data_IF_958229685527
#
_entry.id   IF_958229685527
#
_cell.length_a   1.000
_cell.length_b   1.000
_cell.length_c   1.000
_cell.angle_alpha   90.00
_cell.angle_beta   90.00
_cell.angle_gamma   90.00
#
_symmetry.space_group_name_H-M   'P 1'
#
loop_
_entity.id
_entity.type
_entity.pdbx_description
1 polymer ?
#
# COMPACT_ATOMS: atom_id res chain seq x y z
N UNK A 1 -61.64 23.07 44.59
CA UNK A 1 -62.52 22.03 43.94
C UNK A 1 -62.29 22.27 41.98
N UNK A 2 -62.58 21.67 41.52
CA UNK A 2 -62.31 19.90 41.79
C UNK A 2 -61.49 19.13 40.61
N UNK A 3 -61.47 18.22 40.30
CA UNK A 3 -61.44 17.15 39.34
C UNK A 3 -60.72 17.47 38.23
N UNK A 4 -59.69 16.54 37.23
CA UNK A 4 -59.50 15.25 37.16
C UNK A 4 -58.58 14.52 36.57
N UNK A 5 -57.53 14.00 36.52
CA UNK A 5 -57.16 12.60 36.63
C UNK A 5 -57.51 11.57 35.62
N UNK A 6 -57.17 11.09 34.95
CA UNK A 6 -57.15 9.68 33.88
C UNK A 6 -57.42 9.75 32.54
N UNK A 7 -56.32 9.37 31.98
CA UNK A 7 -56.79 8.29 30.53
C UNK A 7 -55.03 7.73 30.88
N UNK A 8 -55.43 6.42 31.33
CA UNK A 8 -55.03 4.36 31.13
C UNK A 8 -54.76 4.55 29.73
N UNK A 9 -54.35 3.77 29.11
CA UNK A 9 -54.24 2.55 28.08
C UNK A 9 -52.92 2.36 27.44
N UNK A 10 -52.52 1.41 27.03
CA UNK A 10 -51.04 0.51 27.31
C UNK A 10 -50.16 0.06 26.19
N UNK A 11 -49.21 -0.57 26.42
CA UNK A 11 -48.69 -2.07 25.80
C UNK A 11 -49.38 -2.07 24.29
N UNK A 12 -48.22 -1.73 23.20
CA UNK A 12 -48.65 -2.55 22.16
C UNK A 12 -47.54 -3.14 21.60
N UNK A 13 -46.93 -4.46 21.09
CA UNK A 13 -46.49 -5.10 20.66
C UNK A 13 -46.16 -5.18 19.53
N UNK A 14 -45.31 -4.83 18.56
CA UNK A 14 -45.42 -4.74 17.08
C UNK A 14 -44.20 -4.78 15.99
N UNK A 15 -43.79 -6.36 16.09
CA UNK A 15 -43.31 -7.07 15.05
C UNK A 15 -41.49 -6.53 14.38
N UNK A 16 -40.67 -7.32 14.71
CA UNK A 16 -39.54 -7.89 14.30
C UNK A 16 -39.78 -7.80 12.88
N UNK A 17 -39.19 -7.18 11.57
CA UNK A 17 -39.06 -7.48 10.70
C UNK A 17 -37.85 -7.40 9.92
N UNK A 18 -36.63 -8.24 10.13
CA UNK A 18 -35.51 -9.13 9.63
C UNK A 18 -35.44 -8.32 7.84
N UNK A 19 -34.83 -7.69 7.44
CA UNK A 19 -34.58 -7.45 5.81
C UNK A 19 -33.37 -7.71 5.72
N UNK A 20 -33.58 -9.45 5.49
CA UNK A 20 -32.22 -9.76 4.75
C UNK A 20 -31.79 -8.94 3.38
N UNK A 21 -31.28 -8.13 3.53
CA UNK A 21 -30.68 -7.26 2.21
C UNK A 21 -29.62 -8.52 1.61
N UNK A 22 -29.69 -9.14 0.73
CA UNK A 22 -28.83 -9.88 0.32
C UNK A 22 -28.32 -9.20 -0.54
N UNK A 23 -26.59 -8.67 -0.54
CA UNK A 23 -26.16 -7.67 -1.46
C UNK A 23 -25.00 -8.83 -2.28
N UNK A 24 -26.44 -8.97 -3.92
CA UNK A 24 -25.47 -9.45 -4.83
C UNK A 24 -23.99 -8.47 -5.03
N UNK A 25 -23.18 -8.59 -4.84
CA UNK A 25 -21.75 -7.98 -5.08
C UNK A 25 -21.42 -8.58 -6.59
N UNK A 26 -21.97 -8.00 -7.70
CA UNK A 26 -21.94 -8.23 -9.12
C UNK A 26 -20.43 -7.55 -9.19
N UNK A 27 -19.20 -8.20 -9.10
CA UNK A 27 -18.23 -7.35 -9.52
C UNK A 27 -18.33 -7.21 -10.67
N UNK A 28 -18.07 -5.93 -11.13
CA UNK A 28 -17.64 -5.58 -12.96
C UNK A 28 -16.14 -5.98 -13.08
N UNK A 29 -16.30 -6.66 -13.90
CA UNK A 29 -14.72 -6.85 -14.67
C UNK A 29 -14.01 -5.51 -14.35
N UNK A 30 -12.90 -5.30 -13.37
CA UNK A 30 -11.97 -4.33 -13.66
C UNK A 30 -11.44 -4.21 -15.27
N UNK A 31 -11.48 -3.07 -15.87
CA UNK A 31 -10.89 -2.46 -17.04
C UNK A 31 -9.18 -3.39 -16.54
N UNK A 32 -8.90 -3.95 -17.89
CA UNK A 32 -7.25 -3.65 -17.65
C UNK A 32 -6.63 -2.38 -17.63
N UNK A 33 -5.56 -2.20 -16.90
CA UNK A 33 -5.13 -1.01 -16.49
C UNK A 33 -3.90 -0.84 -18.29
N UNK A 34 -4.09 0.51 -18.88
CA UNK A 34 -3.50 1.04 -19.72
C UNK A 34 -2.10 1.40 -19.29
N UNK A 35 -1.12 0.91 -19.54
CA UNK A 35 0.13 1.56 -19.71
C UNK A 35 0.61 1.60 -20.85
N UNK A 36 1.97 2.67 -21.03
CA UNK A 36 2.72 3.39 -19.36
C UNK A 36 1.57 4.80 -18.53
N UNK A 37 1.68 5.01 -17.57
CA UNK A 37 0.63 5.58 -16.84
C UNK A 37 1.61 6.24 -15.97
N UNK A 38 1.19 7.34 -15.91
CA UNK A 38 1.12 8.61 -14.31
C UNK A 38 0.18 8.37 -13.47
N UNK A 39 0.17 8.12 -12.15
CA UNK A 39 -0.93 8.02 -11.39
C UNK A 39 -0.97 9.22 -11.34
N UNK A 40 -2.46 9.71 -11.16
CA UNK A 40 -2.67 11.38 -11.28
C UNK A 40 -2.85 11.44 -9.21
N UNK A 41 -2.07 12.64 -8.89
CA UNK A 41 -2.57 13.00 -7.52
C UNK A 41 -3.54 12.82 -7.09
N UNK A 42 -4.56 12.99 -7.63
CA UNK A 42 -5.70 12.72 -7.10
C UNK A 42 -6.08 11.01 -6.66
N UNK A 43 -5.36 10.45 -7.13
CA UNK A 43 -5.42 8.91 -6.53
C UNK A 43 -4.79 8.63 -5.17
N UNK A 44 -3.84 9.49 -4.60
CA UNK A 44 -3.98 9.74 -2.97
C UNK A 44 -4.32 10.07 -2.18
N UNK A 45 -5.65 8.93 -1.80
CA UNK A 45 -6.59 9.66 -0.76
C UNK A 45 -6.11 8.54 0.68
N UNK A 46 -5.30 8.23 0.77
CA UNK A 46 -4.86 7.88 2.08
C UNK A 46 -4.61 8.80 3.16
N UNK A 47 -4.94 8.54 4.30
CA UNK A 47 -4.76 9.43 5.78
C UNK A 47 -3.01 9.23 5.51
N UNK A 48 -2.20 10.64 6.08
CA UNK A 48 -0.91 10.18 7.09
C UNK A 48 -1.51 10.15 7.88
N UNK A 49 -0.30 8.70 8.65
CA UNK A 49 0.08 8.84 9.63
C UNK A 49 0.96 9.83 10.42
N UNK A 50 0.40 10.15 11.49
CA UNK A 50 1.17 11.39 12.03
C UNK A 50 2.93 11.11 12.25
N UNK A 51 3.27 12.45 12.37
CA UNK A 51 4.57 12.53 11.63
C UNK A 51 5.64 11.99 13.51
N UNK A 52 4.54 12.06 14.67
CA UNK A 52 5.52 11.60 15.89
C UNK A 52 5.37 9.99 15.88
N UNK A 53 3.97 9.27 14.99
CA UNK A 53 4.21 7.98 15.34
C UNK A 53 5.15 7.50 14.14
N UNK A 54 5.82 8.19 12.93
CA UNK A 54 6.70 7.30 11.92
C UNK A 54 7.72 7.47 13.07
N UNK A 55 8.52 8.31 13.53
CA UNK A 55 9.67 8.74 14.28
C UNK A 55 9.88 7.76 15.57
N UNK A 56 8.70 7.62 16.14
CA UNK A 56 8.75 6.34 16.99
C UNK A 56 8.72 4.94 16.32
N UNK A 57 8.17 4.65 15.26
CA UNK A 57 8.70 3.17 14.11
C UNK A 57 10.50 2.84 13.96
N UNK A 58 10.43 4.02 13.84
CA UNK A 58 12.60 4.19 13.43
C UNK A 58 12.86 4.23 15.01
N UNK A 59 12.51 4.49 16.00
CA UNK A 59 12.96 4.23 17.22
C UNK A 59 13.32 3.15 17.84
N UNK A 60 12.00 2.40 17.29
CA UNK A 60 11.79 0.79 18.10
C UNK A 60 12.94 -0.22 17.25
N UNK A 61 13.94 -0.87 18.34
CA UNK A 61 15.01 -1.35 17.92
C UNK A 61 14.35 -2.97 16.96
N UNK A 62 15.11 -2.89 15.72
CA UNK A 62 14.71 -4.41 14.77
C UNK A 62 15.65 -5.40 15.81
N UNK A 63 15.17 -6.14 15.62
CA UNK A 63 15.61 -7.62 16.74
C UNK A 63 16.37 -8.17 15.65
N UNK A 64 17.85 -8.26 16.35
CA UNK A 64 18.80 -8.56 15.86
C UNK A 64 18.84 -10.33 15.19
N UNK A 65 18.68 -10.42 14.43
CA UNK A 65 19.00 -11.15 13.09
C UNK A 65 19.95 -10.80 11.78
N UNK A 66 20.54 -10.34 12.35
CA UNK A 66 21.86 -9.50 10.89
C UNK A 66 22.20 -11.14 9.91
N UNK A 67 21.35 -11.80 9.43
CA UNK A 67 21.93 -12.43 8.09
C UNK A 67 22.55 -12.08 7.44
N UNK A 68 23.86 -12.79 7.20
CA UNK A 68 24.79 -12.25 5.71
C UNK A 68 23.63 -11.80 4.71
N UNK A 69 23.90 -10.65 3.93
CA UNK A 69 22.80 -10.26 2.57
C UNK A 69 23.24 -11.61 1.94
N UNK A 70 22.72 -12.64 1.50
CA UNK A 70 22.61 -14.02 0.77
C UNK A 70 22.17 -13.22 -0.61
N UNK A 71 22.59 -13.35 -1.78
CA UNK A 71 22.29 -12.86 -3.26
C UNK A 71 20.21 -13.06 -3.02
N UNK A 72 19.68 -11.75 -3.21
CA UNK A 72 18.27 -11.73 -3.39
C UNK A 72 17.79 -12.79 -4.41
N UNK A 73 16.77 -13.56 -4.16
CA UNK A 73 16.10 -14.33 -5.41
C UNK A 73 14.75 -14.18 -5.04
N UNK A 74 14.15 -13.73 -5.89
CA UNK A 74 12.71 -14.00 -6.06
C UNK A 74 11.77 -14.85 -5.39
N UNK A 75 11.24 -14.78 -4.23
CA UNK A 75 10.70 -15.86 -3.79
C UNK A 75 9.59 -16.65 -4.26
N UNK A 76 9.27 -17.91 -4.22
CA UNK A 76 8.86 -19.06 -4.98
C UNK A 76 7.11 -18.57 -4.22
N UNK A 77 6.38 -18.57 -5.19
CA UNK A 77 4.77 -18.27 -4.84
C UNK A 77 3.68 -18.59 -5.59
N UNK A 78 2.67 -18.66 -5.50
CA UNK A 78 1.85 -18.80 -6.60
C UNK A 78 0.89 -18.19 -6.79
N UNK A 79 0.30 -18.20 -8.13
CA UNK A 79 -0.50 -16.59 -8.56
C UNK A 79 -1.37 -16.72 -7.27
N UNK A 80 -1.76 -15.28 -7.41
CA UNK A 80 -2.46 -14.58 -6.19
C UNK A 80 -3.82 -15.20 -6.95
N UNK A 81 -5.09 -14.60 -5.98
CA UNK A 81 -6.33 -15.17 -6.46
C UNK A 81 -7.19 -13.34 -6.96
N UNK A 82 -8.15 -13.02 -7.64
CA UNK A 82 -8.76 -12.33 -8.29
C UNK A 82 -8.99 -10.71 -7.30
N UNK A 83 -9.40 -11.21 -6.14
CA UNK A 83 -9.54 -10.24 -5.22
C UNK A 83 -8.10 -9.01 -4.64
N UNK A 84 -7.06 -10.40 -4.36
CA UNK A 84 -5.88 -10.01 -3.85
C UNK A 84 -4.75 -9.65 -4.60
N UNK A 85 -4.91 -9.67 -5.76
CA UNK A 85 -4.33 -9.06 -7.16
C UNK A 85 -4.75 -7.99 -7.39
N UNK A 86 -6.24 -7.55 -7.38
CA UNK A 86 -6.93 -6.11 -7.60
C UNK A 86 -6.24 -5.67 -6.09
N UNK A 87 -6.10 -5.94 -5.06
CA UNK A 87 -5.95 -4.86 -3.55
C UNK A 87 -4.45 -4.57 -3.77
N UNK A 88 -3.70 -5.16 -4.00
CA UNK A 88 -1.83 -5.17 -4.10
C UNK A 88 -1.58 -4.06 -5.54
N UNK A 89 -2.71 -4.38 -6.31
CA UNK A 89 -2.14 -3.68 -7.60
C UNK A 89 -3.04 -1.95 -7.35
N UNK A 90 -3.59 -2.24 -6.66
CA UNK A 90 -4.47 -0.70 -6.07
C UNK A 90 -3.35 -0.07 -5.42
N UNK A 91 -3.00 -0.42 -4.03
CA UNK A 91 -1.97 0.08 -2.94
C UNK A 91 -0.86 -0.09 -3.82
N UNK A 92 -0.09 -0.67 -4.53
CA UNK A 92 0.81 -0.48 -5.27
C UNK A 92 0.44 1.39 -6.23
N UNK A 93 -0.02 1.47 -6.80
CA UNK A 93 -0.49 2.63 -7.59
C UNK A 93 -1.04 3.95 -6.52
N UNK A 94 -1.35 3.35 -5.43
CA UNK A 94 -1.87 4.49 -4.65
C UNK A 94 0.29 5.19 -3.79
N UNK A 95 0.75 3.99 -3.75
CA UNK A 95 2.34 4.23 -3.84
C UNK A 95 2.74 5.80 -4.88
N UNK A 96 2.38 5.15 -5.92
CA UNK A 96 3.78 6.09 -7.11
C UNK A 96 2.42 7.64 -6.91
N UNK A 97 0.84 7.22 -6.77
CA UNK A 97 -0.01 8.62 -6.58
C UNK A 97 0.68 9.44 -5.69
N UNK A 98 0.80 8.78 -4.57
CA UNK A 98 1.22 9.48 -3.12
C UNK A 98 2.55 10.53 -3.50
N UNK A 99 3.66 9.57 -4.14
CA UNK A 99 4.83 10.06 -4.47
C UNK A 99 4.88 11.37 -5.47
N UNK A 100 4.02 10.82 -6.26
CA UNK A 100 3.44 12.15 -7.48
C UNK A 100 2.54 13.34 -7.08
N UNK A 101 2.09 13.28 -6.01
CA UNK A 101 1.73 14.51 -5.06
C UNK A 101 2.78 15.13 -4.11
N UNK A 102 4.01 14.54 -3.53
CA UNK A 102 5.26 14.78 -3.11
C UNK A 102 4.68 14.81 -1.45
N UNK A 103 3.81 14.42 -1.02
CA UNK A 103 3.60 14.29 0.16
C UNK A 103 4.08 13.08 0.65
N UNK A 104 5.27 13.47 1.96
CA UNK A 104 6.39 12.40 2.19
C UNK A 104 5.42 11.87 3.28
N UNK A 105 4.27 12.03 4.11
CA UNK A 105 3.71 11.26 5.38
C UNK A 105 3.00 10.58 4.48
N UNK A 106 1.91 11.05 3.66
CA UNK A 106 1.23 10.21 3.08
C UNK A 106 1.46 8.83 1.98
N UNK A 107 2.93 9.04 1.77
CA UNK A 107 3.89 8.01 0.72
C UNK A 107 4.36 7.02 2.16
N UNK A 108 4.68 7.48 3.34
CA UNK A 108 5.27 7.26 4.29
C UNK A 108 4.08 5.70 4.55
N UNK A 109 3.03 6.49 4.70
CA UNK A 109 1.90 5.76 5.17
C UNK A 109 1.63 4.46 4.18
N UNK A 110 2.07 4.43 3.14
CA UNK A 110 2.08 2.69 2.65
C UNK A 110 2.78 1.92 2.58
N UNK A 111 3.68 2.25 3.80
CA UNK A 111 4.83 1.69 3.93
C UNK A 111 4.34 0.52 5.67
N UNK A 112 5.11 -0.34 5.26
CA UNK A 112 5.55 -0.66 7.38
C UNK A 112 5.98 -0.56 8.11
N UNK A 113 6.41 -0.81 9.22
CA UNK A 113 6.70 -0.28 10.45
C UNK A 113 7.67 -0.53 10.15
N UNK A 114 8.18 -2.22 9.97
CA UNK A 114 9.73 -2.94 9.33
C UNK A 114 10.42 -2.50 8.21
N UNK A 115 9.80 -1.85 7.48
CA UNK A 115 10.47 -1.26 6.25
C UNK A 115 10.38 0.15 6.70
N UNK A 116 10.14 0.92 7.24
CA UNK A 116 9.75 2.37 8.05
C UNK A 116 11.49 2.39 8.40
N UNK A 117 11.33 1.36 9.33
CA UNK A 117 12.49 1.29 10.26
C UNK A 117 13.74 1.17 9.58
N UNK A 118 13.46 0.53 8.66
CA UNK A 118 14.79 -0.16 7.93
C UNK A 118 15.54 1.23 7.21
N UNK A 119 14.75 1.44 6.52
CA UNK A 119 14.25 2.71 5.40
C UNK A 119 15.37 4.22 6.00
N UNK A 120 14.64 4.47 7.35
CA UNK A 120 15.02 5.96 8.14
C UNK A 120 16.27 5.03 9.11
N UNK A 121 16.79 4.00 9.03
CA UNK A 121 17.73 3.54 9.87
C UNK A 121 18.84 4.15 9.81
N UNK A 122 19.67 4.67 10.49
CA UNK A 122 21.05 5.02 10.66
C UNK A 122 20.90 7.31 10.40
N UNK A 123 19.73 7.43 9.96
CA UNK A 123 19.04 8.30 9.13
C UNK A 123 19.38 9.20 10.48
N UNK A 124 20.20 10.53 11.03
CA UNK A 124 19.52 11.91 11.93
C UNK A 124 18.18 11.78 11.87
N UNK A 125 17.87 11.68 13.38
CA UNK A 125 16.43 11.99 14.01
C UNK A 125 15.79 13.43 13.17
N UNK A 126 16.87 14.28 13.28
CA UNK A 126 16.59 15.53 12.66
C UNK A 126 16.00 15.74 11.56
N UNK A 127 16.92 15.50 10.56
CA UNK A 127 17.17 14.99 8.92
C UNK A 127 15.36 14.53 8.95
N UNK A 128 15.24 12.74 9.59
CA UNK A 128 13.77 12.37 9.38
C UNK A 128 12.99 13.50 9.43
N UNK A 129 12.99 13.93 10.63
CA UNK A 129 11.83 15.22 10.76
C UNK A 129 11.83 15.85 9.98
N UNK A 130 12.98 16.73 9.24
CA UNK A 130 12.49 17.73 8.35
C UNK A 130 12.08 17.18 6.96
N UNK A 131 12.49 15.82 6.20
CA UNK A 131 11.98 15.41 5.50
C UNK A 131 10.81 15.23 5.30
N UNK A 132 10.33 14.41 6.20
CA UNK A 132 8.60 14.54 6.67
C UNK A 132 7.42 15.22 7.22
N UNK A 133 8.46 16.70 7.45
CA UNK A 133 7.91 17.73 7.47
C UNK A 133 7.51 18.63 6.08
N UNK A 134 8.13 18.31 5.39
CA UNK A 134 8.00 19.14 4.13
C UNK A 134 6.46 19.00 3.29
N UNK A 135 5.93 20.10 3.19
CA UNK A 135 4.56 20.01 2.67
C UNK A 135 4.40 19.57 1.20
N UNK A 136 3.38 19.10 0.83
CA UNK A 136 3.32 18.38 -0.25
C UNK A 136 3.85 19.20 -1.44
N UNK A 137 4.90 18.29 -2.82
CA UNK A 137 4.84 19.17 -3.58
C UNK A 137 4.65 18.84 -5.01
N UNK A 138 3.76 19.00 -5.66
CA UNK A 138 3.31 18.36 -6.87
C UNK A 138 4.36 18.90 -8.33
N UNK A 139 4.89 17.58 -8.42
CA UNK A 139 5.69 17.34 -9.41
C UNK A 139 4.98 17.78 -11.67
N UNK A 140 6.44 18.57 -11.47
CA UNK A 140 5.22 18.70 -13.45
C UNK A 140 5.30 17.47 -14.02
N UNK A 141 4.72 17.24 -14.70
CA UNK A 141 4.20 16.03 -15.62
C UNK A 141 5.39 15.24 -16.04
N UNK A 142 6.74 16.13 -16.50
CA UNK A 142 7.81 15.48 -16.56
C UNK A 142 9.06 14.80 -15.31
N UNK A 143 8.65 15.26 -14.55
CA UNK A 143 8.79 14.89 -13.24
C UNK A 143 7.95 13.74 -11.61
N UNK A 144 7.04 13.30 -12.72
CA UNK A 144 6.37 12.36 -12.71
C UNK A 144 7.23 11.19 -12.20
N UNK A 145 7.06 10.06 -11.63
CA UNK A 145 6.88 8.43 -11.74
C UNK A 145 6.11 7.76 -12.57
N UNK A 146 6.27 7.25 -13.78
CA UNK A 146 5.28 6.61 -14.91
C UNK A 146 5.48 5.00 -14.54
N UNK A 147 4.26 4.22 -13.73
CA UNK A 147 4.06 2.66 -13.89
C UNK A 147 4.76 2.11 -15.37
N UNK A 148 4.90 1.54 -15.62
CA UNK A 148 5.88 1.06 -16.78
C UNK A 148 5.09 -0.53 -17.17
N UNK A 149 5.13 -0.87 -16.29
CA UNK A 149 3.78 -2.64 -15.96
C UNK A 149 4.10 -2.89 -14.54
N UNK A 150 3.17 -3.69 -14.42
CA UNK A 150 2.74 -4.83 -12.98
C UNK A 150 2.89 -5.91 -13.57
N UNK A 151 3.88 -6.79 -12.63
CA UNK A 151 4.20 -7.93 -12.90
C UNK A 151 2.62 -8.99 -12.43
N UNK A 152 3.01 -9.99 -12.93
CA UNK A 152 1.57 -10.83 -12.06
C UNK A 152 1.61 -10.93 -10.60
N UNK A 153 0.95 -11.15 -10.14
CA UNK A 153 0.70 -10.92 -8.14
C UNK A 153 1.10 -12.47 -7.98
N UNK A 154 1.93 -12.38 -6.55
CA UNK A 154 2.29 -14.21 -6.70
C UNK A 154 1.98 -14.19 -4.54
N UNK A 155 1.21 -14.71 -4.60
CA UNK A 155 1.19 -15.04 -3.32
C UNK A 155 2.12 -15.89 -2.53
N UNK A 156 3.10 -15.70 -1.64
CA UNK A 156 4.11 -16.01 -1.29
C UNK A 156 3.66 -17.53 0.09
N UNK A 157 4.31 -18.49 0.72
CA UNK A 157 3.94 -19.04 1.65
C UNK A 157 3.64 -18.76 2.93
N UNK A 158 4.18 -17.31 3.13
CA UNK A 158 3.82 -16.48 4.66
C UNK A 158 2.74 -15.85 4.43
N UNK A 159 2.07 -15.96 3.17
CA UNK A 159 0.95 -15.13 2.92
C UNK A 159 1.29 -13.57 2.88
N UNK A 160 2.54 -13.13 2.67
CA UNK A 160 2.78 -12.47 1.61
C UNK A 160 2.72 -11.95 -0.13
N UNK A 161 2.61 -10.94 -0.38
CA UNK A 161 2.40 -10.63 -2.00
C UNK A 161 3.44 -10.07 -2.01
N UNK A 162 4.31 -10.81 -3.47
CA UNK A 162 4.84 -10.48 -4.16
C UNK A 162 5.04 -10.35 -5.74
N UNK A 163 5.43 -8.97 -6.22
CA UNK A 163 5.38 -8.62 -7.84
C UNK A 163 6.25 -8.18 -8.13
N UNK A 164 6.86 -8.09 -9.47
CA UNK A 164 7.61 -7.19 -10.02
C UNK A 164 7.14 -5.53 -10.75
N UNK A 165 7.61 -4.42 -10.58
CA UNK A 165 6.91 -3.41 -10.86
C UNK A 165 8.38 -2.92 -11.80
N UNK A 166 7.47 -1.70 -12.99
CA UNK A 166 8.61 -1.63 -13.73
C UNK A 166 8.46 0.16 -13.90
N UNK A 167 9.18 1.03 -13.62
CA UNK A 167 9.05 2.34 -13.41
C UNK A 167 10.04 3.21 -14.50
N UNK A 168 9.30 4.04 -14.87
CA UNK A 168 10.49 5.25 -15.17
C UNK A 168 10.54 6.01 -14.51
N UNK A 169 11.33 6.84 -13.78
CA UNK A 169 11.35 7.05 -12.31
C UNK A 169 12.28 8.98 -13.09
N UNK A 170 12.02 10.17 -12.86
CA UNK A 170 12.71 11.13 -13.72
C UNK A 170 14.16 11.28 -13.26
N UNK A 171 14.39 10.89 -12.52
CA UNK A 171 15.92 11.02 -11.55
C UNK A 171 17.01 10.08 -11.69
N UNK A 172 16.26 8.83 -12.63
CA UNK A 172 16.77 7.72 -12.41
C UNK A 172 17.02 7.89 -14.31
N UNK A 173 18.48 7.44 -14.32
CA UNK A 173 18.91 7.86 -16.13
C UNK A 173 18.39 6.48 -17.04
N UNK A 174 17.98 5.19 -15.88
CA UNK A 174 17.31 4.04 -16.77
C UNK A 174 15.87 4.28 -16.88
N UNK A 175 15.17 4.08 -17.80
CA UNK A 175 13.83 3.92 -17.93
C UNK A 175 12.55 3.16 -17.98
N UNK A 176 13.55 1.68 -17.56
CA UNK A 176 12.69 0.59 -17.21
C UNK A 176 13.73 0.26 -16.08
N UNK A 177 12.93 -0.09 -14.78
CA UNK A 177 13.70 -0.62 -13.73
C UNK A 177 12.86 -1.45 -13.70
N UNK A 178 13.15 -2.69 -13.42
CA UNK A 178 12.38 -3.44 -12.62
C UNK A 178 12.48 -4.13 -11.33
N UNK A 179 11.74 -3.55 -10.35
CA UNK A 179 11.98 -3.64 -8.90
C UNK A 179 10.94 -5.04 -8.62
N UNK A 180 11.68 -5.58 -7.50
CA UNK A 180 10.64 -6.91 -6.86
C UNK A 180 9.79 -6.02 -5.53
N UNK A 181 8.97 -6.14 -5.48
CA UNK A 181 8.11 -5.71 -4.52
C UNK A 181 7.52 -6.97 -3.07
N UNK A 182 7.38 -6.68 -2.23
CA UNK A 182 6.82 -7.57 -1.50
C UNK A 182 5.83 -6.77 -0.35
N UNK A 183 4.83 -7.21 -0.43
CA UNK A 183 3.34 -6.64 0.41
C UNK A 183 2.89 -7.41 1.41
N UNK A 184 2.89 -6.81 2.99
CA UNK A 184 2.44 -7.58 3.77
C UNK A 184 0.90 -7.14 3.88
N UNK A 185 0.13 -7.72 4.62
CA UNK A 185 -1.59 -7.42 5.24
C UNK A 185 -1.34 -7.52 6.71
N UNK A 186 -1.67 -6.08 6.71
CA UNK A 186 -1.46 -5.25 7.91
C UNK A 186 -2.73 -4.82 8.26
N UNK A 187 -3.50 -5.36 9.23
CA UNK A 187 -5.05 -4.55 9.83
C UNK A 187 -6.21 -4.83 9.05
N UNK A 188 -5.81 -5.52 7.84
CA UNK A 188 -6.47 -5.48 6.54
C UNK A 188 -6.27 -5.05 5.68
N UNK A 189 -4.92 -3.99 5.76
CA UNK A 189 -4.17 -3.04 4.59
C UNK A 189 -3.40 -3.44 3.92
N UNK A 190 -2.93 -3.85 2.58
CA UNK A 190 -1.63 -4.64 2.17
C UNK A 190 -0.99 -2.87 2.32
N UNK A 191 0.56 -3.20 2.91
CA UNK A 191 1.91 -1.97 2.98
C UNK A 191 2.89 -3.00 2.11
N UNK A 192 3.25 -1.82 2.04
CA UNK A 192 5.09 -2.47 1.37
C UNK A 192 6.07 -2.55 2.55
N UNK A 193 6.61 -3.83 2.27
CA UNK A 193 7.07 -4.23 3.30
C UNK A 193 9.01 -4.53 2.85
N UNK A 194 9.04 -4.08 1.43
CA UNK A 194 9.99 -4.72 1.08
C UNK A 194 9.85 -4.61 -0.51
N UNK A 195 11.17 -3.58 -0.77
CA UNK A 195 11.53 -3.30 -2.25
C UNK A 195 12.74 -3.48 -2.41
N UNK A 196 13.27 -4.90 -3.29
CA UNK A 196 14.55 -5.23 -3.55
C UNK A 196 14.94 -4.69 -5.77
N UNK A 197 15.49 -3.06 -6.05
CA UNK A 197 15.99 -3.42 -6.88
C UNK A 197 17.05 -4.21 -7.18
N UNK A 198 16.49 -4.58 -8.99
CA UNK A 198 17.29 -5.62 -9.49
C UNK A 198 19.03 -5.04 -9.69
N UNK A 199 20.16 -5.58 -9.16
CA UNK A 199 21.13 -5.26 -8.85
C UNK A 199 21.59 -5.98 -9.74
N UNK A 200 20.85 -6.67 -10.77
CA UNK A 200 21.75 -7.61 -11.74
C UNK A 200 21.69 -8.84 -11.47
N UNK A 201 20.35 -9.68 -10.85
CA UNK A 201 19.63 -10.97 -10.92
C UNK A 201 19.22 -11.67 -12.46
N UNK A 202 20.18 -12.76 -12.03
CA UNK A 202 20.13 -13.39 -13.51
C UNK A 202 18.92 -14.10 -13.54
N UNK A 203 18.65 -13.71 -14.26
CA UNK A 203 17.17 -14.39 -15.20
C UNK A 203 17.79 -15.97 -15.33
N UNK A 204 17.29 -16.91 -14.74
CA UNK A 204 17.33 -17.92 -15.32
C UNK A 204 16.59 -18.45 -16.11
N UNK A 205 17.01 -18.39 -17.42
CA UNK A 205 16.25 -18.75 -18.91
C UNK A 205 16.20 -20.35 -18.57
N UNK A 206 14.81 -20.64 -18.70
CA UNK A 206 14.62 -22.38 -19.39
C UNK A 206 15.21 -22.48 -20.07
N UNK A 207 15.83 -24.02 -19.85
CA UNK A 207 16.43 -24.69 -21.28
C UNK A 207 15.41 -24.97 -21.51
N UNK A 208 15.33 -25.20 -23.42
CA UNK A 208 14.16 -25.62 -24.46
C UNK A 208 13.69 -26.97 -23.91
#
# INVERSE_FOLDING_TARGET
>A
MPRQNRYRFPLAIAALLLALSASNSGGQPATPAVYPVAPAPSECVIASVPLEEIVAIRETPVSDAAAIPAPFTIPAGRPADTETTVDVIATLRQVFACANVGDPLRFASLYSDDFLRSFFGGVPRDDVIAFLSLPPQFFPEDQKRVIIRFGKVQLLSDGRAGLIIVLDEPDDPRREEPDYAILERIDGRWLVEEIREDGGAIATTPAP
#
